data_IF_575121204444
#
_entry.id   IF_575121204444
#
_cell.length_a   1.000
_cell.length_b   1.000
_cell.length_c   1.000
_cell.angle_alpha   90.00
_cell.angle_beta   90.00
_cell.angle_gamma   90.00
#
_symmetry.space_group_name_H-M   'P 1'
#
loop_
_entity.id
_entity.type
_entity.pdbx_description
1 polymer ?
#
# COMPACT_ATOMS: atom_id res chain seq x y z
N UNK A 1 3.88 9.10 -9.44
CA UNK A 1 3.68 7.78 -8.96
C UNK A 1 4.95 7.54 -8.35
N UNK A 2 5.65 6.81 -7.05
CA UNK A 2 6.37 6.42 -6.79
C UNK A 2 6.28 5.12 -5.93
N UNK A 3 6.56 3.91 -6.95
CA UNK A 3 6.40 2.66 -6.55
C UNK A 3 7.63 1.61 -5.97
N UNK A 4 7.88 1.64 -4.63
CA UNK A 4 9.17 0.76 -4.18
C UNK A 4 8.86 -0.89 -3.96
N UNK A 5 9.56 -2.00 -3.84
CA UNK A 5 9.30 -3.09 -4.04
C UNK A 5 10.35 -3.30 -2.64
N UNK A 6 9.98 -3.99 -1.81
CA UNK A 6 10.99 -3.86 -0.42
C UNK A 6 10.42 -5.11 0.09
N UNK A 7 11.38 -5.81 0.61
CA UNK A 7 11.15 -7.23 1.57
C UNK A 7 9.76 -7.77 0.73
N UNK A 8 9.68 -8.00 -0.35
CA UNK A 8 8.79 -8.44 -1.15
C UNK A 8 7.04 -7.69 -1.32
N UNK A 9 7.15 -6.68 -0.56
CA UNK A 9 5.99 -6.06 -0.41
C UNK A 9 5.86 -5.02 -1.42
N UNK A 10 4.99 -4.30 -1.96
CA UNK A 10 4.51 -3.02 -2.66
C UNK A 10 4.92 -2.04 -1.58
N UNK A 11 5.24 -1.10 -2.01
CA UNK A 11 5.31 0.06 -1.40
C UNK A 11 4.88 1.13 -1.64
N UNK A 12 3.79 2.19 -1.49
CA UNK A 12 3.13 3.42 -2.48
C UNK A 12 3.54 4.86 -1.16
N UNK A 13 3.84 5.59 -1.44
CA UNK A 13 4.05 6.66 -0.97
C UNK A 13 3.43 8.23 -1.13
N UNK A 14 2.14 8.12 -1.81
CA UNK A 14 1.39 9.16 -2.39
C UNK A 14 -0.02 9.32 -2.28
N UNK A 15 -0.52 10.40 -1.78
CA UNK A 15 -2.26 10.27 -1.20
C UNK A 15 -3.25 9.81 -1.82
N UNK A 16 -3.17 10.65 -3.38
CA UNK A 16 -4.87 10.55 -4.03
C UNK A 16 -4.68 10.04 -5.33
N UNK A 17 -3.65 9.38 -6.10
CA UNK A 17 -3.98 8.51 -7.32
C UNK A 17 -2.96 7.31 -6.68
N UNK A 18 -2.78 6.98 -6.01
CA UNK A 18 -1.98 5.60 -5.07
C UNK A 18 -2.58 5.05 -3.93
N UNK A 19 -4.16 5.34 -4.10
CA UNK A 19 -5.09 4.60 -3.14
C UNK A 19 -5.66 3.88 -4.19
N UNK A 20 -6.45 4.60 -5.36
CA UNK A 20 -6.61 3.52 -6.93
C UNK A 20 -5.52 2.72 -7.11
N UNK A 21 -4.51 2.84 -7.28
CA UNK A 21 -3.00 1.99 -7.54
C UNK A 21 -3.15 0.51 -6.46
N UNK A 22 -3.39 1.35 -5.10
CA UNK A 22 -3.46 -0.54 -4.20
C UNK A 22 -4.86 -1.00 -4.25
N UNK A 23 -5.76 -0.32 -4.89
CA UNK A 23 -7.28 -1.07 -5.10
C UNK A 23 -6.60 -1.92 -6.34
N UNK A 24 -6.53 -1.30 -7.43
CA UNK A 24 -5.96 -1.91 -9.12
C UNK A 24 -4.88 -3.15 -8.38
N UNK A 25 -4.42 -2.92 -7.64
CA UNK A 25 -3.85 -4.28 -7.36
C UNK A 25 -4.17 -5.18 -6.97
N UNK A 26 -4.67 -5.13 -5.54
CA UNK A 26 -5.55 -6.11 -5.56
C UNK A 26 -6.55 -6.95 -6.38
N UNK A 27 -6.98 -5.81 -7.36
CA UNK A 27 -8.08 -6.71 -8.28
C UNK A 27 -7.28 -7.42 -9.77
N UNK A 28 -6.04 -6.71 -9.26
CA UNK A 28 -5.02 -7.90 -10.31
C UNK A 28 -4.36 -9.47 -9.69
N UNK A 29 -4.86 -9.72 -8.66
CA UNK A 29 -4.63 -10.58 -7.47
C UNK A 29 -3.56 -10.38 -6.45
N UNK A 30 -2.64 -9.56 -6.28
CA UNK A 30 -1.87 -8.70 -4.70
C UNK A 30 -2.88 -8.81 -3.58
N UNK A 31 -1.59 -9.50 -2.54
CA UNK A 31 -2.86 -9.50 -1.37
C UNK A 31 -2.68 -7.97 -0.66
N UNK A 32 -3.61 -7.57 0.21
CA UNK A 32 -4.11 -6.40 0.40
C UNK A 32 -2.54 -6.43 1.79
N UNK A 33 -2.18 -7.42 2.57
CA UNK A 33 -1.18 -7.56 3.11
C UNK A 33 0.43 -7.55 2.53
N UNK A 34 0.86 -7.73 1.28
CA UNK A 34 1.20 -7.34 0.26
C UNK A 34 1.49 -5.46 -0.03
N UNK A 35 0.69 -4.71 -0.01
CA UNK A 35 0.78 -3.71 -0.30
C UNK A 35 0.42 -2.41 1.29
N UNK A 36 2.14 -2.21 1.29
CA UNK A 36 1.92 -1.04 2.26
C UNK A 36 1.98 0.49 1.78
N UNK A 37 0.79 1.06 2.53
CA UNK A 37 0.63 2.87 2.07
C UNK A 37 1.73 3.55 2.87
N UNK A 38 2.64 3.76 2.67
CA UNK A 38 3.49 4.74 3.59
C UNK A 38 3.14 6.06 3.82
N UNK A 39 2.15 6.49 2.95
CA UNK A 39 2.15 8.14 3.04
C UNK A 39 1.34 8.19 4.38
N UNK A 40 0.77 7.12 4.82
CA UNK A 40 0.27 7.04 6.25
C UNK A 40 0.80 7.14 7.12
N UNK A 41 0.63 8.05 8.46
CA UNK A 41 1.42 8.12 9.65
C UNK A 41 1.41 6.38 10.34
N UNK A 42 2.18 6.32 10.86
CA UNK A 42 2.61 4.17 11.51
C UNK A 42 1.36 4.07 12.50
N UNK A 43 1.34 5.14 12.98
CA UNK A 43 -0.10 4.74 13.91
C UNK A 43 -1.39 4.55 13.25
N UNK A 44 -1.44 4.91 12.26
CA UNK A 44 -2.98 4.51 11.38
C UNK A 44 -2.59 3.31 10.22
N UNK A 45 -1.52 2.46 9.98
CA UNK A 45 -1.19 1.21 9.78
C UNK A 45 -2.46 0.48 10.18
N UNK A 46 -2.51 0.04 11.19
CA UNK A 46 -2.97 -0.56 12.17
C UNK A 46 -4.49 -0.69 11.98
N UNK A 47 -5.42 0.19 12.05
CA UNK A 47 -6.41 0.95 11.49
C UNK A 47 -7.06 0.98 9.45
N UNK A 48 -6.03 0.50 8.77
CA UNK A 48 -6.51 0.15 7.67
C UNK A 48 -6.12 -1.23 7.38
N UNK A 49 -6.97 -1.44 5.78
CA UNK A 49 -6.61 -3.21 5.92
C UNK A 49 -5.60 -3.71 4.89
N UNK A 50 -4.57 -2.97 5.02
CA UNK A 50 -3.54 -2.77 3.77
C UNK A 50 -2.24 -3.56 4.98
N UNK A 51 -1.30 -3.58 4.10
CA UNK A 51 -0.04 -3.99 5.72
C UNK A 51 0.49 -3.17 6.10
N UNK A 52 0.97 -3.40 7.34
CA UNK A 52 1.74 -2.45 8.30
C UNK A 52 3.21 -2.55 7.58
N UNK A 53 3.52 -1.18 7.30
CA UNK A 53 5.19 -1.33 7.22
C UNK A 53 6.28 -2.30 7.94
#
# INVERSE_FOLDING_TARGET
MHLNIKDGKVWLQNHSTERRVAHELVAMGIDQQDIVLRFQYPTIWQYTDFAPA
#
